data_IF_520109055135
#
_entry.id   IF_520109055135
#
_cell.length_a   1.000
_cell.length_b   1.000
_cell.length_c   1.000
_cell.angle_alpha   90.00
_cell.angle_beta   90.00
_cell.angle_gamma   90.00
#
_symmetry.space_group_name_H-M   'P 1'
#
loop_
_entity.id
_entity.type
_entity.pdbx_description
1 polymer ?
#
# COMPACT_ATOMS: atom_id res chain seq x y z
N UNK A 1 41.86 -3.24 13.33
CA UNK A 1 40.67 -2.30 14.05
C UNK A 1 39.05 -2.16 12.97
N UNK A 2 38.49 -2.71 12.93
CA UNK A 2 37.38 -2.87 12.06
C UNK A 2 37.09 -1.71 12.58
N UNK A 3 36.35 -0.44 11.30
CA UNK A 3 35.91 0.97 11.39
C UNK A 3 34.41 0.22 11.91
N UNK A 4 33.77 1.35 12.72
CA UNK A 4 32.89 1.22 13.44
C UNK A 4 31.51 1.07 12.75
N UNK A 5 30.67 0.33 13.02
CA UNK A 5 29.40 0.19 12.01
C UNK A 5 29.09 1.21 11.81
N UNK A 6 28.90 1.83 10.35
CA UNK A 6 28.20 3.30 9.80
C UNK A 6 26.93 2.98 10.23
N UNK A 7 26.93 3.68 11.22
CA UNK A 7 25.40 3.93 11.46
C UNK A 7 24.43 4.37 10.18
N UNK A 8 23.80 3.87 9.93
CA UNK A 8 22.69 4.21 8.59
C UNK A 8 21.67 5.09 9.38
N UNK A 9 21.72 6.34 8.34
CA UNK A 9 20.58 7.44 8.84
C UNK A 9 19.46 7.02 8.91
N UNK A 10 18.45 7.06 9.75
CA UNK A 10 17.14 7.09 10.38
C UNK A 10 16.35 6.94 8.71
N UNK A 11 16.73 8.13 8.03
CA UNK A 11 16.09 8.81 6.55
C UNK A 11 16.44 7.21 5.66
N UNK A 12 17.22 6.57 6.13
CA UNK A 12 17.58 5.76 4.89
C UNK A 12 16.70 4.20 4.88
N UNK A 13 16.94 3.68 6.53
CA UNK A 13 15.85 2.96 7.00
C UNK A 13 14.76 2.71 6.19
N UNK A 14 13.83 4.06 7.02
CA UNK A 14 12.84 4.55 6.16
C UNK A 14 12.29 4.37 4.96
N UNK A 15 13.53 5.24 4.22
CA UNK A 15 13.20 4.82 2.51
C UNK A 15 13.12 3.12 2.27
N UNK A 16 13.99 2.20 2.77
CA UNK A 16 14.12 0.90 2.58
C UNK A 16 12.60 0.24 3.01
N UNK A 17 11.76 0.63 4.88
CA UNK A 17 11.10 0.15 4.51
C UNK A 17 10.01 0.66 3.49
N UNK A 18 9.88 1.79 3.14
CA UNK A 18 8.72 2.24 2.37
C UNK A 18 8.97 1.38 0.61
N UNK A 19 10.15 1.28 0.10
CA UNK A 19 10.32 0.45 -1.01
C UNK A 19 9.79 -1.22 -0.48
N UNK A 20 10.40 -1.47 0.39
CA UNK A 20 9.82 -3.11 0.42
C UNK A 20 8.15 -3.16 0.76
N UNK A 21 7.57 -2.34 1.25
CA UNK A 21 6.23 -2.70 1.17
C UNK A 21 5.45 -2.14 -0.14
N UNK A 22 6.40 -1.26 -1.43
CA UNK A 22 6.11 -1.14 -2.05
C UNK A 22 6.00 -2.17 -3.07
N UNK A 23 7.12 -3.16 -2.63
CA UNK A 23 7.11 -4.28 -3.34
C UNK A 23 6.07 -5.67 -3.06
N UNK A 24 6.02 -5.12 -2.02
CA UNK A 24 5.31 -6.66 -1.39
C UNK A 24 3.74 -5.67 -2.21
N UNK A 25 3.28 -4.89 -2.27
CA UNK A 25 2.12 -5.18 -2.91
C UNK A 25 2.05 -5.05 -4.50
N UNK A 26 3.22 -4.52 -4.89
CA UNK A 26 2.99 -4.78 -6.39
C UNK A 26 3.42 -6.41 -6.79
N UNK A 27 4.17 -6.62 -5.85
CA UNK A 27 3.93 -8.42 -5.97
C UNK A 27 2.58 -8.95 -5.71
N UNK A 28 2.11 -8.37 -4.66
CA UNK A 28 0.59 -8.79 -4.38
C UNK A 28 -0.48 -8.87 -5.40
N UNK A 29 -0.07 -7.73 -6.09
CA UNK A 29 -1.21 -7.38 -7.68
C UNK A 29 -0.61 -8.34 -8.88
N UNK A 30 0.53 -8.20 -8.66
CA UNK A 30 1.10 -9.15 -10.21
C UNK A 30 0.81 -10.63 -9.86
N UNK A 31 0.41 -11.27 -8.44
CA UNK A 31 -0.24 -12.89 -8.59
C UNK A 31 -1.81 -12.62 -8.50
N UNK A 32 -2.57 -11.28 -8.21
CA UNK A 32 -3.92 -11.38 -8.58
C UNK A 32 -3.86 -11.38 -9.77
N UNK A 33 -3.16 -10.71 -10.84
CA UNK A 33 -3.21 -10.48 -12.38
C UNK A 33 -2.87 -11.86 -13.04
N UNK A 34 -1.85 -12.61 -12.19
CA UNK A 34 -1.33 -14.40 -12.62
C UNK A 34 -2.89 -15.02 -12.66
N UNK A 35 -2.77 -14.75 -11.22
CA UNK A 35 -4.72 -15.50 -11.00
C UNK A 35 -5.96 -15.61 -11.85
N UNK A 36 -5.90 -14.15 -11.96
CA UNK A 36 -7.43 -13.53 -12.89
C UNK A 36 -6.69 -14.45 -14.81
N UNK A 37 -5.64 -14.23 -15.42
CA UNK A 37 -5.55 -15.50 -16.40
C UNK A 37 -5.67 -16.55 -16.37
N UNK A 38 -5.65 -17.48 -15.16
CA UNK A 38 -5.51 -18.28 -14.69
C UNK A 38 -7.06 -19.11 -14.75
N UNK A 39 -7.87 -18.13 -14.53
CA UNK A 39 -9.59 -18.63 -13.97
C UNK A 39 -9.59 -18.29 -15.63
N UNK A 40 -9.06 -17.23 -16.40
CA UNK A 40 -9.70 -17.17 -17.96
C UNK A 40 -9.44 -18.23 -18.63
N UNK A 41 -8.02 -19.29 -18.70
CA UNK A 41 -7.89 -20.38 -19.24
C UNK A 41 -8.44 -21.68 -18.58
N UNK A 42 -8.44 -21.89 -17.44
CA UNK A 42 -9.12 -22.49 -16.80
C UNK A 42 -10.78 -22.51 -17.40
N UNK A 43 -11.79 -20.98 -17.30
CA UNK A 43 -12.87 -20.97 -17.86
C UNK A 43 -13.14 -21.58 -19.60
N UNK A 44 -12.21 -21.05 -20.48
CA UNK A 44 -11.88 -21.46 -21.79
C UNK A 44 -12.09 -22.70 -22.14
N UNK A 45 -10.77 -23.95 -21.23
CA UNK A 45 -10.78 -25.00 -21.48
C UNK A 45 -12.06 -25.76 -20.79
N UNK A 46 -12.70 -25.40 -19.74
CA UNK A 46 -13.94 -25.51 -19.24
C UNK A 46 -15.10 -25.57 -19.93
N UNK A 47 -15.45 -24.64 -20.65
CA UNK A 47 -16.20 -24.54 -22.05
C UNK A 47 -16.21 -25.03 -23.30
N UNK A 48 -15.26 -25.24 -23.41
CA UNK A 48 -14.44 -26.22 -24.60
C UNK A 48 -15.44 -27.92 -24.46
N UNK A 49 -15.01 -28.51 -22.92
CA UNK A 49 -15.41 -29.44 -22.35
C UNK A 49 -17.13 -29.71 -22.18
N UNK A 50 -17.32 -28.86 -22.18
CA UNK A 50 -19.01 -28.45 -21.74
C UNK A 50 -19.49 -28.73 -23.03
N UNK A 51 -19.03 -27.95 -24.22
CA UNK A 51 -19.53 -27.99 -25.73
C UNK A 51 -19.51 -29.45 -26.29
N UNK A 52 -18.34 -29.70 -26.18
CA UNK A 52 -17.96 -30.99 -27.05
C UNK A 52 -18.90 -31.94 -25.67
N UNK A 53 -19.25 -31.83 -24.73
CA UNK A 53 -20.01 -33.11 -24.24
C UNK A 53 -22.02 -32.31 -24.72
N UNK A 54 -22.23 -31.31 -24.59
CA UNK A 54 -23.15 -30.93 -24.91
C UNK A 54 -23.31 -31.84 -26.68
N UNK A 55 -22.57 -31.77 -27.22
CA UNK A 55 -22.84 -32.31 -28.97
C UNK A 55 -22.61 -33.54 -28.68
N UNK A 56 -21.91 -34.02 -28.22
CA UNK A 56 -21.80 -35.53 -27.75
C UNK A 56 -23.44 -35.94 -27.43
N UNK A 57 -23.58 -35.46 -26.20
CA UNK A 57 -25.34 -35.78 -25.86
C UNK A 57 -26.79 -35.43 -27.34
N UNK A 58 -26.09 -34.65 -27.55
CA UNK A 58 -27.06 -33.87 -28.79
C UNK A 58 -27.16 -35.22 -29.70
N UNK A 59 -25.99 -35.63 -30.29
CA UNK A 59 -25.83 -36.33 -31.54
C UNK A 59 -26.66 -37.66 -31.29
N UNK A 60 -25.94 -38.08 -29.73
CA UNK A 60 -26.55 -39.74 -29.87
C UNK A 60 -28.36 -39.55 -29.53
N UNK A 61 -28.74 -38.45 -29.07
CA UNK A 61 -30.41 -38.18 -28.72
C UNK A 61 -30.78 -38.31 -30.44
N UNK A 62 -30.56 -37.46 -31.22
CA UNK A 62 -30.75 -37.23 -32.65
C UNK A 62 -30.68 -38.40 -33.66
N UNK A 63 -29.67 -39.46 -33.32
CA UNK A 63 -29.49 -40.88 -34.03
C UNK A 63 -30.61 -41.72 -33.17
N UNK A 64 -30.51 -41.54 -32.27
CA UNK A 64 -31.80 -42.86 -31.91
C UNK A 64 -33.55 -41.99 -32.01
N UNK A 65 -33.48 -41.03 -31.70
CA UNK A 65 -34.60 -40.46 -32.28
C UNK A 65 -35.23 -40.65 -33.39
N UNK A 66 -34.10 -40.72 -34.75
CA UNK A 66 -34.33 -41.38 -36.02
C UNK A 66 -34.47 -42.81 -36.31
N UNK A 67 -34.29 -43.19 -35.03
CA UNK A 67 -34.64 -45.16 -35.17
C UNK A 67 -36.22 -45.22 -35.51
N UNK A 68 -36.91 -45.28 -36.12
CA UNK A 68 -38.16 -45.60 -36.31
C UNK A 68 -38.49 -47.05 -35.78
N UNK A 69 -39.09 -46.82 -34.47
CA UNK A 69 -39.14 -48.16 -34.05
C UNK A 69 -41.06 -48.42 -34.01
N UNK A 70 -41.60 -47.40 -34.50
CA UNK A 70 -43.23 -47.73 -34.79
C UNK A 70 -43.72 -48.28 -36.25
N UNK A 71 -42.99 -49.06 -36.56
CA UNK A 71 -43.84 -49.88 -37.60
C UNK A 71 -44.61 -50.76 -37.78
N UNK A 72 -45.07 -50.63 -36.78
CA UNK A 72 -46.73 -51.56 -36.26
C UNK A 72 -47.93 -50.51 -36.36
N UNK A 73 -48.27 -50.32 -36.90
CA UNK A 73 -49.95 -49.66 -36.48
C UNK A 73 -50.44 -50.23 -35.17
N UNK A 74 -51.09 -49.86 -34.38
CA UNK A 74 -52.02 -49.78 -33.25
C UNK A 74 -51.72 -49.22 -32.12
N UNK A 75 -52.31 -48.64 -31.28
CA UNK A 75 -52.59 -48.01 -29.94
C UNK A 75 -51.68 -47.24 -29.77
N UNK A 76 -51.65 -45.93 -29.42
CA UNK A 76 -52.15 -45.29 -28.05
C UNK A 76 -51.30 -45.12 -27.28
N UNK A 77 -50.60 -44.06 -27.04
CA UNK A 77 -50.28 -43.02 -26.24
C UNK A 77 -50.66 -43.40 -24.25
N UNK A 78 -50.05 -44.93 -24.30
CA UNK A 78 -50.12 -45.25 -23.35
C UNK A 78 -48.81 -44.94 -21.83
N UNK A 79 -48.84 -43.41 -21.32
CA UNK A 79 -47.87 -43.33 -20.28
C UNK A 79 -47.27 -44.08 -19.11
N UNK A 80 -47.51 -45.41 -19.47
CA UNK A 80 -46.80 -46.16 -18.94
C UNK A 80 -46.02 -47.32 -20.19
N UNK A 81 -46.08 -47.11 -20.89
CA UNK A 81 -45.32 -48.09 -22.13
C UNK A 81 -43.64 -47.86 -22.28
N UNK A 82 -43.16 -49.28 -22.57
CA UNK A 82 -41.70 -48.91 -22.89
C UNK A 82 -41.22 -48.07 -23.64
N UNK A 83 -42.14 -47.76 -24.67
CA UNK A 83 -41.91 -46.37 -25.76
C UNK A 83 -42.04 -45.40 -25.08
N UNK A 84 -42.79 -45.04 -24.39
CA UNK A 84 -42.91 -43.99 -23.81
C UNK A 84 -41.56 -43.89 -22.55
N UNK A 85 -41.09 -44.69 -21.79
CA UNK A 85 -39.86 -44.78 -21.35
C UNK A 85 -38.72 -43.98 -22.07
N UNK A 86 -38.65 -44.82 -23.08
CA UNK A 86 -37.45 -44.98 -23.95
C UNK A 86 -37.88 -43.43 -24.98
N UNK A 87 -38.85 -42.85 -25.12
CA UNK A 87 -38.83 -41.61 -25.57
C UNK A 87 -38.40 -40.75 -24.12
N UNK A 88 -38.82 -40.62 -23.46
CA UNK A 88 -38.45 -39.60 -22.10
C UNK A 88 -37.19 -39.57 -21.96
N UNK A 89 -36.50 -41.21 -22.26
CA UNK A 89 -34.74 -41.00 -22.06
C UNK A 89 -33.82 -40.22 -22.89
N UNK A 90 -34.59 -40.22 -24.23
CA UNK A 90 -34.27 -39.75 -25.45
C UNK A 90 -34.34 -38.04 -25.12
N UNK A 91 -35.52 -37.59 -24.81
CA UNK A 91 -35.55 -36.17 -24.28
C UNK A 91 -34.60 -36.08 -23.06
N UNK A 92 -34.44 -36.61 -22.15
CA UNK A 92 -34.06 -36.25 -21.30
C UNK A 92 -32.45 -35.95 -21.67
N UNK A 93 -32.14 -37.10 -22.32
CA UNK A 93 -30.34 -37.12 -22.73
C UNK A 93 -30.32 -35.56 -23.82
N UNK A 94 -31.70 -34.99 -24.47
CA UNK A 94 -31.39 -34.22 -25.01
C UNK A 94 -30.97 -32.55 -24.40
N UNK A 95 -31.77 -32.70 -23.19
CA UNK A 95 -32.08 -31.46 -22.44
C UNK A 95 -31.04 -31.40 -21.42
N UNK A 96 -30.31 -32.17 -21.23
CA UNK A 96 -29.22 -32.07 -20.87
C UNK A 96 -27.97 -31.76 -21.49
N UNK A 97 -28.14 -32.54 -22.94
CA UNK A 97 -27.15 -31.74 -24.01
C UNK A 97 -27.62 -29.71 -23.81
N UNK A 98 -28.36 -29.39 -23.65
CA UNK A 98 -29.20 -28.42 -23.61
C UNK A 98 -28.56 -27.77 -22.80
N UNK A 99 -29.03 -28.46 -21.65
CA UNK A 99 -28.34 -27.96 -20.23
C UNK A 99 -26.47 -27.86 -19.84
N UNK A 100 -25.56 -28.37 -20.92
CA UNK A 100 -24.22 -28.37 -20.74
C UNK A 100 -23.82 -27.30 -22.09
N UNK A 101 -24.30 -26.80 -23.11
CA UNK A 101 -24.45 -25.89 -23.79
C UNK A 101 -24.52 -24.70 -22.93
N UNK A 102 -25.51 -24.37 -22.49
CA UNK A 102 -25.91 -22.85 -21.67
C UNK A 102 -24.48 -22.83 -20.55
N UNK A 103 -23.87 -23.68 -19.81
CA UNK A 103 -23.40 -24.02 -18.77
C UNK A 103 -21.94 -23.35 -19.35
N UNK A 104 -21.47 -24.12 -21.01
CA UNK A 104 -20.42 -23.60 -21.66
C UNK A 104 -20.34 -21.82 -21.95
N UNK A 105 -21.27 -21.60 -22.41
CA UNK A 105 -21.85 -20.32 -22.87
C UNK A 105 -21.49 -19.30 -21.36
N UNK A 106 -22.31 -19.56 -20.45
CA UNK A 106 -22.16 -18.87 -19.35
C UNK A 106 -20.65 -18.87 -19.00
N UNK A 107 -20.11 -20.22 -18.72
CA UNK A 107 -18.12 -19.96 -18.88
C UNK A 107 -17.35 -18.89 -20.09
N UNK A 108 -18.06 -19.29 -20.88
CA UNK A 108 -17.37 -18.20 -22.21
C UNK A 108 -17.56 -16.56 -21.53
N UNK A 109 -19.16 -16.33 -21.49
CA UNK A 109 -19.31 -14.99 -21.04
C UNK A 109 -18.92 -14.09 -20.04
N UNK A 110 -18.12 -15.13 -19.18
CA UNK A 110 -17.29 -14.91 -17.83
C UNK A 110 -15.76 -14.40 -18.16
N UNK A 111 -15.16 -15.25 -19.04
CA UNK A 111 -13.77 -14.65 -20.24
C UNK A 111 -14.34 -13.49 -20.87
N UNK A 112 -15.35 -13.49 -21.57
CA UNK A 112 -15.21 -12.15 -22.60
C UNK A 112 -15.10 -10.96 -22.14
N UNK A 113 -15.77 -11.00 -20.98
CA UNK A 113 -16.01 -9.19 -20.69
C UNK A 113 -16.13 -8.59 -19.09
N UNK A 114 -16.93 -9.72 -18.18
CA UNK A 114 -16.81 -9.63 -16.95
C UNK A 114 -15.37 -9.85 -16.38
N UNK A 115 -14.36 -10.79 -16.89
CA UNK A 115 -13.13 -10.78 -16.25
C UNK A 115 -11.75 -9.96 -16.85
N UNK A 116 -12.65 -9.37 -18.27
CA UNK A 116 -11.50 -8.01 -18.79
C UNK A 116 -12.04 -6.72 -17.64
N UNK A 117 -13.41 -6.89 -17.83
CA UNK A 117 -13.35 -5.57 -16.77
C UNK A 117 -13.31 -5.33 -15.20
N UNK A 118 -13.26 -6.38 -14.89
CA UNK A 118 -12.62 -7.04 -13.26
C UNK A 118 -11.22 -6.50 -13.21
N UNK A 119 -10.58 -7.20 -14.09
CA UNK A 119 -8.78 -6.59 -14.36
C UNK A 119 -8.87 -5.53 -14.62
N UNK A 120 -9.43 -4.53 -15.23
CA UNK A 120 -9.01 -3.38 -15.54
C UNK A 120 -9.64 -2.48 -14.43
N UNK A 121 -10.90 -2.51 -13.62
CA UNK A 121 -11.27 -1.99 -12.62
C UNK A 121 -10.14 -2.03 -11.07
N UNK A 122 -9.55 -3.57 -11.02
CA UNK A 122 -8.30 -3.73 -10.40
C UNK A 122 -7.16 -3.40 -10.47
N UNK A 123 -6.78 -3.17 -11.70
CA UNK A 123 -5.32 -1.96 -12.41
C UNK A 123 -5.96 -0.68 -12.07
N UNK A 124 -6.76 -0.05 -12.44
CA UNK A 124 -6.83 1.29 -12.03
C UNK A 124 -6.78 1.57 -10.43
N UNK A 125 -7.59 0.75 -10.18
CA UNK A 125 -7.05 0.86 -8.55
C UNK A 125 -6.03 0.60 -7.56
N UNK A 126 -5.53 -0.34 -7.89
CA UNK A 126 -3.81 -0.73 -7.65
C UNK A 126 -3.34 0.44 -8.05
N UNK A 127 -2.93 0.92 -9.28
CA UNK A 127 -2.21 2.31 -9.85
C UNK A 127 -3.01 3.35 -8.78
N UNK A 128 -3.89 4.04 -8.75
CA UNK A 128 -4.24 5.44 -7.68
C UNK A 128 -3.91 4.62 -5.83
N UNK A 129 -3.90 3.64 -5.80
CA UNK A 129 -3.27 3.11 -4.43
C UNK A 129 -1.92 3.34 -4.58
N UNK A 130 -1.37 2.91 -5.09
CA UNK A 130 -0.04 2.83 -5.49
C UNK A 130 0.69 4.32 -5.39
N UNK A 131 0.31 4.96 -6.07
CA UNK A 131 0.20 6.60 -6.70
C UNK A 131 -0.17 7.14 -5.06
N UNK A 132 -0.73 7.51 -4.86
CA UNK A 132 -1.27 7.81 -3.21
C UNK A 132 -0.23 7.54 -2.35
N UNK A 133 -0.10 6.52 -2.34
CA UNK A 133 0.81 5.62 -1.46
C UNK A 133 2.41 6.36 -1.18
N UNK A 134 3.19 6.04 -2.68
CA UNK A 134 4.21 6.79 -2.69
C UNK A 134 4.43 8.65 -2.38
N UNK A 135 3.21 9.08 -2.85
CA UNK A 135 2.83 10.48 -2.60
C UNK A 135 3.14 10.59 -1.18
N UNK A 136 2.17 9.93 -0.05
CA UNK A 136 2.51 10.15 1.55
C UNK A 136 4.00 9.24 1.94
N UNK A 137 4.50 8.61 1.46
CA UNK A 137 5.75 8.40 1.85
C UNK A 137 7.22 9.27 1.13
N UNK A 138 6.78 9.99 0.31
CA UNK A 138 7.70 10.87 -0.23
C UNK A 138 7.44 12.63 0.71
N UNK A 139 6.35 12.54 1.24
CA UNK A 139 5.95 13.23 2.28
C UNK A 139 6.71 13.29 3.42
N UNK A 140 6.60 12.10 4.22
CA UNK A 140 7.41 11.49 5.24
C UNK A 140 8.75 11.60 5.02
N UNK A 141 9.47 11.33 4.10
CA UNK A 141 10.52 11.76 3.41
C UNK A 141 11.21 12.47 4.05
N UNK A 142 10.91 14.05 3.32
CA UNK A 142 10.84 15.48 2.97
C UNK A 142 10.83 15.70 4.41
N UNK A 143 9.37 15.41 5.19
CA UNK A 143 9.52 15.95 6.76
C UNK A 143 10.84 15.29 7.37
N UNK A 144 11.41 14.30 7.59
CA UNK A 144 12.38 13.86 7.85
C UNK A 144 13.75 14.26 7.34
N UNK A 145 13.76 15.09 6.15
CA UNK A 145 14.80 15.59 5.69
C UNK A 145 14.87 17.38 6.18
N UNK A 146 13.73 17.48 6.47
CA UNK A 146 13.99 18.82 7.72
C UNK A 146 13.88 18.82 8.80
N UNK A 147 13.74 17.89 9.39
CA UNK A 147 13.99 17.47 10.66
C UNK A 147 15.53 17.16 11.08
N UNK A 148 15.98 16.75 10.34
CA UNK A 148 17.30 16.58 10.24
C UNK A 148 18.07 17.66 9.90
N UNK A 149 17.93 19.11 9.61
CA UNK A 149 18.74 20.19 9.36
C UNK A 149 18.41 20.96 10.30
N UNK A 150 17.01 20.82 10.63
CA UNK A 150 16.72 21.68 12.08
C UNK A 150 17.59 21.06 13.36
N UNK A 151 17.86 19.67 13.22
CA UNK A 151 18.39 19.33 14.60
C UNK A 151 19.69 19.26 14.47
N UNK A 152 20.40 19.44 12.88
CA UNK A 152 22.00 19.93 12.88
C UNK A 152 22.02 21.34 13.22
N UNK A 153 21.12 22.36 13.05
CA UNK A 153 20.99 23.85 13.35
C UNK A 153 21.02 23.91 14.88
N UNK A 154 20.19 22.89 15.64
CA UNK A 154 19.85 23.40 17.34
C UNK A 154 21.41 23.06 17.95
N UNK A 155 22.00 21.31 17.49
CA UNK A 155 23.21 21.11 18.03
C UNK A 155 24.12 22.30 17.97
N UNK A 156 24.44 23.04 16.85
CA UNK A 156 25.26 23.47 16.52
C UNK A 156 24.97 24.60 17.44
N UNK A 157 24.13 25.48 17.23
CA UNK A 157 23.17 26.91 18.44
C UNK A 157 23.24 26.42 19.85
N UNK A 158 23.49 25.27 20.31
CA UNK A 158 23.64 25.01 21.67
C UNK A 158 25.02 24.51 21.84
N UNK A 159 25.85 24.21 21.17
CA UNK A 159 27.62 24.07 21.61
C UNK A 159 27.81 25.97 21.42
N UNK A 160 27.63 26.77 20.38
CA UNK A 160 27.46 27.82 20.61
C UNK A 160 27.39 28.71 21.50
N UNK A 161 26.11 28.43 22.32
CA UNK A 161 25.38 28.97 23.63
C UNK A 161 26.29 28.75 24.73
N UNK A 162 26.35 26.94 24.80
CA UNK A 162 27.53 26.84 25.92
C UNK A 162 28.62 27.43 25.70
N UNK A 163 29.22 27.44 24.49
CA UNK A 163 31.02 28.29 24.73
C UNK A 163 30.22 30.02 25.39
N UNK A 164 29.70 30.72 24.69
CA UNK A 164 29.12 31.81 25.12
C UNK A 164 28.86 31.80 26.63
N UNK A 165 28.01 30.67 27.10
CA UNK A 165 28.11 30.71 28.95
C UNK A 165 29.58 30.78 29.42
N UNK A 166 30.24 30.10 29.12
CA UNK A 166 31.63 29.70 29.45
C UNK A 166 31.97 31.11 29.57
N UNK A 167 32.53 31.72 28.47
CA UNK A 167 32.69 32.84 28.56
C UNK A 167 32.47 33.82 29.25
N UNK A 168 31.59 33.95 29.61
CA UNK A 168 30.89 34.71 30.19
C UNK A 168 30.81 34.93 31.73
N UNK A 169 30.92 33.43 32.13
CA UNK A 169 31.12 33.20 33.71
C UNK A 169 32.58 33.10 33.76
N UNK A 170 33.81 33.12 32.87
CA UNK A 170 35.25 33.05 33.38
C UNK A 170 35.09 34.62 32.92
N UNK A 171 34.59 35.10 32.36
CA UNK A 171 35.17 36.97 32.71
C UNK A 171 34.17 37.33 34.02
N UNK A 172 33.31 36.93 34.11
CA UNK A 172 32.75 37.34 35.81
C UNK A 172 33.41 37.10 36.89
N UNK A 173 34.09 35.32 36.62
CA UNK A 173 34.89 34.95 37.69
C UNK A 173 36.46 36.21 37.71
N UNK A 174 36.55 36.74 36.70
CA UNK A 174 37.98 37.68 36.76
C UNK A 174 37.67 38.50 37.19
N UNK A 175 36.32 39.46 37.00
CA UNK A 175 35.89 40.53 37.57
C UNK A 175 35.76 40.68 39.12
N UNK A 176 34.88 39.19 39.40
CA UNK A 176 35.15 39.28 41.43
C UNK A 176 36.52 39.10 41.68
N UNK A 177 37.73 38.16 41.07
CA UNK A 177 38.84 37.97 41.92
C UNK A 177 39.47 39.92 41.52
N UNK A 178 39.33 40.44 40.76
CA UNK A 178 39.58 41.77 40.57
C UNK A 178 39.24 42.92 41.27
N UNK A 179 38.74 42.87 42.35
CA UNK A 179 38.15 43.84 42.96
C UNK A 179 38.92 44.72 43.79
N UNK A 180 40.18 44.63 44.07
CA UNK A 180 41.48 45.23 44.66
C UNK A 180 42.22 45.81 43.29
N UNK A 181 41.59 45.34 41.94
CA UNK A 181 42.69 45.96 41.28
C UNK A 181 42.46 47.47 40.46
N UNK A 182 43.03 48.23 39.62
CA UNK A 182 43.16 49.51 38.68
C UNK A 182 42.14 49.59 38.23
N UNK A 183 41.62 51.37 38.50
CA UNK A 183 40.16 51.16 38.29
C UNK A 183 40.29 51.40 36.69
N UNK A 184 41.04 51.81 36.31
CA UNK A 184 41.31 51.39 34.19
C UNK A 184 40.92 50.13 34.14
N UNK A 185 41.63 49.08 34.94
CA UNK A 185 41.20 47.21 34.63
C UNK A 185 39.47 46.86 34.54
N UNK A 186 39.58 47.50 35.91
CA UNK A 186 38.33 47.24 36.54
C UNK A 186 36.92 48.05 34.76
N UNK A 187 37.08 48.85 34.66
CA UNK A 187 36.16 49.51 33.73
C UNK A 187 36.36 48.95 32.50
N UNK A 188 37.30 48.19 31.35
CA UNK A 188 37.76 47.35 30.60
C UNK A 188 36.89 46.34 30.74
N UNK A 189 37.14 45.58 32.07
CA UNK A 189 36.38 44.19 32.07
C UNK A 189 34.98 44.45 32.11
N UNK A 190 34.21 45.08 33.01
CA UNK A 190 33.06 45.56 33.00
C UNK A 190 32.43 46.08 31.25
N UNK A 191 33.07 46.75 30.68
CA UNK A 191 32.58 46.82 29.28
C UNK A 191 32.92 45.43 28.31
N UNK A 192 34.20 44.52 28.91
CA UNK A 192 33.84 43.15 28.14
C UNK A 192 33.00 41.98 28.33
N UNK A 193 32.65 42.09 30.39
CA UNK A 193 31.58 41.55 30.56
C UNK A 193 30.06 41.73 29.84
N UNK A 194 29.40 43.07 29.78
CA UNK A 194 28.32 43.30 29.09
C UNK A 194 28.65 43.07 27.28
N UNK A 195 29.38 42.92 27.22
CA UNK A 195 29.49 42.54 25.45
C UNK A 195 29.12 41.15 25.51
N UNK A 196 29.61 40.25 26.40
CA UNK A 196 29.95 38.99 26.45
C UNK A 196 28.30 38.52 26.46
N UNK A 197 28.00 39.45 27.86
CA UNK A 197 26.65 39.56 28.36
C UNK A 197 25.15 39.92 27.32
N UNK A 198 25.94 40.48 26.51
CA UNK A 198 24.67 40.64 24.98
C UNK A 198 24.93 39.65 24.00
N UNK A 199 25.77 39.27 23.87
CA UNK A 199 26.41 37.48 23.23
C UNK A 199 25.64 36.62 23.47
N UNK A 200 25.53 36.54 24.71
CA UNK A 200 25.13 35.33 25.37
C UNK A 200 23.55 35.38 25.43
N UNK A 201 22.67 36.40 25.84
CA UNK A 201 21.54 36.65 25.47
C UNK A 201 21.49 36.46 24.02
N UNK A 202 21.57 36.88 23.00
CA UNK A 202 21.62 36.51 21.41
C UNK A 202 21.69 35.35 21.14
N UNK A 203 22.50 34.41 21.77
CA UNK A 203 22.74 32.83 21.48
C UNK A 203 21.57 32.12 22.29
N UNK A 204 21.20 32.92 23.12
CA UNK A 204 20.17 32.29 24.08
C UNK A 204 18.97 32.41 23.37
N UNK A 205 18.33 33.34 22.96
CA UNK A 205 17.41 33.71 22.22
C UNK A 205 17.44 32.24 20.98
N UNK A 206 18.22 32.84 20.11
CA UNK A 206 18.65 32.33 18.61
C UNK A 206 18.44 30.31 19.11
N UNK A 207 18.88 30.40 20.30
CA UNK A 207 18.90 28.57 20.73
C UNK A 207 17.44 28.27 21.18
N UNK A 208 16.75 28.84 22.04
CA UNK A 208 15.05 29.25 22.44
C UNK A 208 14.52 29.00 20.74
N UNK A 209 14.33 29.59 19.68
CA UNK A 209 14.21 29.37 18.70
C UNK A 209 14.36 28.39 17.95
N UNK A 210 14.99 27.64 17.71
CA UNK A 210 15.75 27.01 16.80
C UNK A 210 15.20 25.59 17.65
N UNK A 211 15.17 25.50 19.29
CA UNK A 211 14.54 24.49 20.08
C UNK A 211 13.11 24.69 19.48
N UNK A 212 12.17 25.55 19.77
CA UNK A 212 10.95 25.67 19.35
C UNK A 212 10.32 24.98 17.81
N UNK A 213 11.43 25.18 16.66
CA UNK A 213 11.42 24.72 15.46
C UNK A 213 11.17 23.70 15.52
N UNK A 214 12.72 22.96 16.42
CA UNK A 214 12.97 21.57 16.42
C UNK A 214 11.41 20.80 16.76
N UNK A 215 10.76 21.02 17.81
CA UNK A 215 9.99 20.32 18.47
C UNK A 215 8.35 20.59 17.78
N UNK A 216 8.38 21.27 17.24
CA UNK A 216 7.54 21.66 15.98
C UNK A 216 7.22 20.80 15.08
N UNK A 217 8.81 20.57 14.20
CA UNK A 217 9.42 19.39 13.59
C UNK A 217 8.31 18.10 13.68
N UNK A 218 9.23 17.74 14.76
CA UNK A 218 9.20 16.76 15.38
C UNK A 218 7.76 16.39 16.12
N UNK A 219 6.97 17.10 16.59
CA UNK A 219 5.38 17.07 16.66
C UNK A 219 5.20 16.36 14.89
N UNK A 220 4.86 17.12 13.93
CA UNK A 220 4.36 17.32 12.62
C UNK A 220 4.64 15.93 12.46
N UNK A 221 6.22 15.67 12.54
CA UNK A 221 6.19 13.67 11.84
C UNK A 221 5.84 13.09 12.44
N UNK A 222 5.49 13.25 13.77
CA UNK A 222 5.01 11.77 14.85
C UNK A 222 3.32 12.08 14.06
N UNK A 223 2.91 13.08 13.76
CA UNK A 223 1.25 13.20 13.40
C UNK A 223 1.39 12.82 11.93
N UNK A 224 2.05 13.18 11.25
CA UNK A 224 2.42 12.51 10.00
C UNK A 224 2.37 10.79 9.74
N UNK A 225 3.53 10.47 10.54
CA UNK A 225 4.00 8.88 10.70
C UNK A 225 2.54 7.92 11.08
N UNK A 226 1.82 8.53 12.37
CA UNK A 226 0.51 7.91 12.76
C UNK A 226 -1.03 7.80 11.64
N UNK A 227 -0.66 8.92 10.85
CA UNK A 227 -1.68 8.88 10.14
C UNK A 227 -1.35 7.78 8.85
N UNK A 228 -0.50 7.83 9.05
CA UNK A 228 0.31 6.83 7.66
C UNK A 228 0.10 5.63 8.02
N UNK A 229 0.11 5.10 8.77
CA UNK A 229 -0.33 3.44 9.76
C UNK A 229 -1.37 3.21 9.92
N UNK A 230 -2.33 4.52 10.43
CA UNK A 230 -3.67 4.15 10.97
C UNK A 230 -4.43 4.51 9.98
N UNK A 231 -4.15 5.60 8.86
CA UNK A 231 -5.34 5.78 7.62
C UNK A 231 -4.55 4.39 6.70
N UNK A 232 -4.23 5.86 6.02
CA UNK A 232 -3.04 5.60 4.52
C UNK A 232 -2.84 3.86 4.42
N UNK A 233 -2.20 3.64 4.94
CA UNK A 233 -1.79 2.09 4.85
C UNK A 233 -2.68 1.70 4.79
N UNK A 234 -3.91 1.42 5.56
CA UNK A 234 -4.72 0.50 5.47
C UNK A 234 -5.97 0.48 4.71
N UNK A 235 -5.59 2.01 4.42
CA UNK A 235 -6.70 2.29 3.10
C UNK A 235 -6.53 1.74 1.67
N UNK A 236 -5.27 1.69 1.85
CA UNK A 236 -4.63 1.39 0.64
C UNK A 236 -4.14 -0.37 0.55
N UNK A 237 -4.32 -1.09 1.71
CA UNK A 237 -4.30 -2.47 2.08
C UNK A 237 -6.09 -3.24 1.83
N UNK A 238 -6.73 -2.75 2.10
CA UNK A 238 -7.93 -2.56 2.06
C UNK A 238 -8.21 -3.02 1.02
N UNK A 239 -8.50 -4.66 0.77
CA UNK A 239 -8.95 -4.74 -0.77
C UNK A 239 -10.79 -4.97 -0.14
N UNK A 240 -11.21 -4.00 0.48
CA UNK A 240 -12.76 -3.61 0.40
C UNK A 240 -13.42 -4.41 -0.81
N UNK A 241 -13.74 -5.61 -1.00
CA UNK A 241 -15.36 -5.46 -2.07
C UNK A 241 -16.16 -4.78 -1.40
N UNK A 242 -16.78 -4.14 -2.43
CA UNK A 242 -17.91 -3.18 -2.11
C UNK A 242 -19.17 -4.52 -1.98
N UNK A 243 -19.80 -4.08 -0.55
CA UNK A 243 -21.26 -4.54 -0.91
C UNK A 243 -20.97 -5.42 0.80
N UNK A 244 -20.41 -6.13 1.95
CA UNK A 244 -20.54 -6.88 2.70
C UNK A 244 -20.65 -6.04 4.04
N UNK A 245 -22.35 -5.52 4.40
CA UNK A 245 -22.29 -5.06 5.72
C UNK A 245 -23.55 -6.26 6.21
#
# INVERSE_FOLDING_TARGET
MQPPPRKVKETQQVKMAFAEQVGRLQSKQQQEVELLEDIRSFSKQRAAIEQEYSQALQRLAIQFQRKDWQRGKGDSLNSGSVFAVWRSLIEATAQSGACRLTAADGYRSLTADALKSLRAAKELKAKRGLEQLQRVQGEVVDALRELHKVKKRYYQLSHMANVAREKAADTQAKFKKSDHGIFHFRTGLQKMSSKLNTRLKECDQRLTEVRNEYLLTLSAINSHHQYYYTAELPAIMRVRPPGIS
#
